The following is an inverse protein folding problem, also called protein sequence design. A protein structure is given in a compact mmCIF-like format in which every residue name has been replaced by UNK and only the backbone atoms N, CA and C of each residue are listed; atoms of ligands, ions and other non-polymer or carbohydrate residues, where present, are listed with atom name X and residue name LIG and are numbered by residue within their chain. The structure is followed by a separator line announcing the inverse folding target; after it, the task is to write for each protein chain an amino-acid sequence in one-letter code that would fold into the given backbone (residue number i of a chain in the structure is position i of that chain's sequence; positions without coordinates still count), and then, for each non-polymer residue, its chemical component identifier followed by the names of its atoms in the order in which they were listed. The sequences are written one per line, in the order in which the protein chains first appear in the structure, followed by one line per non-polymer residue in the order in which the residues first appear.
data_IF_286550182356
#
_entry.id   IF_286550182356
#
_cell.length_a   1.000
_cell.length_b   1.000
_cell.length_c   1.000
_cell.angle_alpha   90.00
_cell.angle_beta   90.00
_cell.angle_gamma   90.00
#
_symmetry.space_group_name_H-M   'P 1'
#
loop_
_entity.id
_entity.type
_entity.pdbx_description
1 polymer ?
#
# COMPACT_ATOMS: atom_id res chain seq x y z
N UNK A 1 21.76 -19.32 18.97
CA UNK A 1 20.57 -18.36 18.68
C UNK A 1 20.78 -17.30 20.68
N UNK A 2 20.41 -16.18 20.31
CA UNK A 2 20.04 -15.57 21.39
C UNK A 2 18.73 -15.00 21.27
N UNK A 3 17.84 -15.22 22.34
CA UNK A 3 16.42 -15.28 22.99
C UNK A 3 16.13 -14.39 23.86
N UNK A 4 15.05 -13.25 24.19
CA UNK A 4 15.12 -12.61 25.11
C UNK A 4 13.21 -12.18 25.13
N UNK A 5 13.08 -12.76 25.73
CA UNK A 5 11.48 -12.53 25.94
C UNK A 5 10.75 -13.12 24.83
N UNK A 6 9.87 -12.59 24.24
CA UNK A 6 9.69 -13.57 22.77
C UNK A 6 10.70 -13.31 22.28
N UNK A 7 11.06 -12.05 21.96
CA UNK A 7 12.32 -12.21 20.74
C UNK A 7 13.01 -13.00 20.46
N UNK A 8 13.20 -13.59 19.33
CA UNK A 8 14.64 -14.70 18.84
C UNK A 8 15.23 -14.09 17.96
N UNK A 9 16.55 -14.39 17.48
CA UNK A 9 17.69 -14.24 16.62
C UNK A 9 18.12 -15.31 16.41
N UNK A 10 18.69 -16.20 15.50
CA UNK A 10 19.29 -16.93 14.66
C UNK A 10 19.75 -17.63 13.67
N UNK A 11 20.22 -18.16 12.74
CA UNK A 11 20.31 -18.55 11.52
C UNK A 11 19.29 -18.27 10.60
N UNK A 12 17.92 -18.27 10.81
CA UNK A 12 16.86 -17.91 10.01
C UNK A 12 16.48 -16.67 9.99
N UNK A 13 17.07 -15.58 10.97
CA UNK A 13 16.46 -14.32 11.08
C UNK A 13 16.33 -13.86 12.39
N UNK A 14 15.23 -12.80 12.65
CA UNK A 14 14.82 -12.11 13.39
C UNK A 14 13.20 -12.91 13.44
N UNK A 15 12.70 -13.33 14.72
CA UNK A 15 11.44 -13.15 14.87
C UNK A 15 10.64 -12.84 16.40
N UNK A 16 9.66 -12.41 16.65
CA UNK A 16 9.40 -12.13 17.26
C UNK A 16 7.35 -13.10 17.63
N UNK A 17 7.85 -13.89 18.80
CA UNK A 17 6.84 -14.71 18.90
C UNK A 17 5.23 -14.02 19.02
N UNK A 18 4.06 -14.49 18.09
CA UNK A 18 2.89 -13.62 18.12
C UNK A 18 3.01 -12.54 17.46
N UNK A 19 4.23 -11.92 16.71
CA UNK A 19 4.34 -10.74 16.20
C UNK A 19 5.29 -10.70 14.78
N UNK A 20 5.49 -9.79 14.46
CA UNK A 20 6.44 -9.25 12.88
C UNK A 20 7.66 -10.33 12.98
N UNK A 21 8.18 -10.38 11.71
CA UNK A 21 9.77 -11.09 11.56
C UNK A 21 10.13 -10.61 10.30
N UNK A 22 11.80 -10.47 10.33
CA UNK A 22 12.30 -10.39 9.23
C UNK A 22 13.22 -11.63 9.03
N UNK A 23 13.10 -12.52 8.53
CA UNK A 23 13.85 -13.66 7.64
C UNK A 23 14.64 -13.66 6.65
N UNK A 24 15.09 -14.87 6.12
CA UNK A 24 15.88 -15.35 5.27
C UNK A 24 14.35 -15.66 3.68
N UNK A 25 13.24 -16.07 4.79
CA UNK A 25 12.04 -15.77 3.49
C UNK A 25 11.34 -14.90 3.33
N UNK A 26 12.19 -13.70 4.20
CA UNK A 26 11.34 -12.27 3.70
C UNK A 26 10.66 -11.55 5.41
N UNK A 27 9.77 -10.71 4.76
CA UNK A 27 9.34 -9.78 6.24
C UNK A 27 8.16 -10.27 6.23
N UNK A 28 8.05 -10.37 7.42
CA UNK A 28 6.02 -10.55 7.98
C UNK A 28 6.04 -9.63 9.25
N UNK A 29 4.86 -8.83 8.76
CA UNK A 29 4.32 -7.81 9.47
C UNK A 29 3.32 -8.78 10.67
N UNK A 30 3.63 -9.09 10.37
CA UNK A 30 2.30 -10.43 11.72
C UNK A 30 0.72 -9.72 11.85
N UNK A 31 0.42 -9.31 10.62
CA UNK A 31 -1.13 -8.51 10.99
C UNK A 31 -0.75 -7.28 11.92
N UNK A 32 0.08 -6.82 11.90
CA UNK A 32 0.14 -5.33 12.28
C UNK A 32 0.23 -4.33 11.00
N UNK A 33 -0.29 -2.94 11.77
CA UNK A 33 -0.21 -2.25 10.34
C UNK A 33 1.44 -1.80 10.24
N UNK A 34 2.30 -1.27 9.04
CA UNK A 34 3.43 -0.37 8.93
C UNK A 34 3.38 0.81 9.03
N UNK A 35 3.48 1.56 10.01
CA UNK A 35 3.41 2.92 10.41
C UNK A 35 4.64 3.93 9.61
N UNK A 36 4.69 5.04 9.86
CA UNK A 36 5.97 5.73 9.41
C UNK A 36 6.69 5.50 8.06
N UNK A 37 5.45 4.85 7.02
CA UNK A 37 6.44 5.01 5.94
C UNK A 37 6.50 6.17 5.09
N UNK A 38 7.81 6.18 4.64
CA UNK A 38 7.81 7.63 3.70
C UNK A 38 7.41 7.54 2.30
N UNK A 39 7.19 8.39 1.64
CA UNK A 39 6.47 8.20 0.37
C UNK A 39 7.50 7.74 -0.46
N UNK A 40 7.16 6.20 -0.81
CA UNK A 40 8.02 5.78 -2.13
C UNK A 40 7.77 6.51 -3.43
N UNK A 41 9.06 6.29 -4.03
CA UNK A 41 9.19 6.78 -5.77
C UNK A 41 8.31 5.75 -6.73
N UNK A 42 7.27 6.58 -7.50
CA UNK A 42 6.09 5.85 -8.46
C UNK A 42 6.97 6.20 -9.53
N UNK A 43 7.34 4.80 -9.92
CA UNK A 43 8.31 4.95 -11.44
C UNK A 43 8.07 3.32 -11.76
N UNK A 44 7.81 2.73 -12.76
CA UNK A 44 7.91 1.96 -13.88
C UNK A 44 9.23 0.34 -12.82
N UNK A 45 10.25 0.92 -12.66
CA UNK A 45 10.61 0.29 -11.65
C UNK A 45 11.44 0.59 -10.24
N UNK A 46 10.17 1.52 -9.46
CA UNK A 46 10.59 1.41 -8.23
C UNK A 46 9.82 0.18 -7.69
N UNK A 47 11.16 -0.22 -6.32
CA UNK A 47 11.16 -1.06 -5.30
C UNK A 47 10.48 -0.59 -4.15
N UNK A 48 10.25 0.64 -3.70
CA UNK A 48 10.06 1.17 -2.47
C UNK A 48 8.84 1.17 -2.25
N UNK A 49 8.06 0.74 -1.23
CA UNK A 49 6.89 0.25 -0.49
C UNK A 49 5.97 2.14 -0.38
N UNK A 50 4.78 2.07 -1.08
CA UNK A 50 3.68 3.20 -1.17
C UNK A 50 2.64 3.15 0.46
N UNK A 51 2.71 4.33 0.40
CA UNK A 51 1.96 4.80 1.86
C UNK A 51 0.45 4.94 1.59
N UNK A 52 0.03 5.42 2.28
CA UNK A 52 -1.39 5.50 2.23
C UNK A 52 -1.99 6.75 1.25
N UNK A 53 -0.87 8.29 2.21
CA UNK A 53 -0.93 9.82 1.45
C UNK A 53 -0.89 8.93 -0.32
N UNK A 54 -0.07 8.32 -0.48
CA UNK A 54 -0.14 8.30 -2.05
C UNK A 54 -0.66 7.39 -2.68
N UNK A 55 -1.44 6.63 -2.33
CA UNK A 55 -3.00 5.94 -2.65
C UNK A 55 -4.09 6.59 -2.83
N UNK A 56 -4.49 7.59 -1.18
CA UNK A 56 -5.20 8.51 -1.58
C UNK A 56 -5.01 9.49 -2.62
N UNK A 57 -3.77 9.98 -2.99
CA UNK A 57 -3.77 10.97 -4.35
C UNK A 57 -4.19 10.32 -5.60
N UNK A 58 -4.00 9.28 -5.53
CA UNK A 58 -4.69 8.10 -6.68
C UNK A 58 -5.97 8.34 -6.85
N UNK A 59 -6.56 7.94 -5.56
CA UNK A 59 -8.03 7.77 -5.39
C UNK A 59 -8.58 9.13 -6.12
N UNK A 60 -7.89 10.02 -5.35
CA UNK A 60 -8.78 11.29 -5.74
C UNK A 60 -8.49 11.76 -7.19
N UNK A 61 -7.70 11.25 -8.02
CA UNK A 61 -7.31 11.16 -9.38
C UNK A 61 -8.57 10.21 -10.42
N UNK A 62 -8.80 9.40 -9.96
CA UNK A 62 -9.76 8.57 -10.15
C UNK A 62 -10.75 8.76 -9.69
N UNK A 63 -11.41 9.64 -8.58
CA UNK A 63 -12.48 9.89 -8.41
C UNK A 63 -13.15 11.36 -9.35
N UNK A 64 -12.12 11.98 -9.67
CA UNK A 64 -12.21 13.28 -11.10
C UNK A 64 -12.30 13.03 -12.26
N UNK A 65 -11.51 11.50 -12.62
CA UNK A 65 -11.85 10.78 -14.01
C UNK A 65 -13.37 10.49 -13.89
N UNK A 66 -13.73 10.17 -12.86
CA UNK A 66 -15.05 9.10 -13.25
C UNK A 66 -16.10 10.45 -12.51
N UNK A 67 -16.06 11.45 -12.60
CA UNK A 67 -16.92 12.35 -12.31
C UNK A 67 -17.00 13.38 -13.92
N UNK A 68 -15.79 13.07 -14.50
CA UNK A 68 -15.46 13.72 -15.88
C UNK A 68 -16.38 12.84 -16.80
N UNK A 69 -16.03 11.95 -16.87
CA UNK A 69 -16.84 10.67 -17.53
C UNK A 69 -18.51 10.54 -17.60
N UNK A 70 -18.88 10.41 -16.23
CA UNK A 70 -20.55 10.94 -15.94
C UNK A 70 -20.79 12.13 -16.93
N UNK A 71 -19.99 13.15 -16.08
CA UNK A 71 -20.29 14.24 -16.95
C UNK A 71 -20.49 14.31 -18.57
N UNK A 72 -19.86 13.78 -19.49
CA UNK A 72 -19.94 13.47 -20.66
C UNK A 72 -20.80 12.59 -21.10
N UNK A 73 -21.24 11.29 -20.01
CA UNK A 73 -22.73 10.51 -20.28
C UNK A 73 -23.94 11.44 -20.51
N UNK A 74 -23.88 12.43 -19.16
CA UNK A 74 -24.79 12.80 -19.64
C UNK A 74 -25.13 14.01 -20.36
N UNK A 75 -24.29 14.68 -20.94
CA UNK A 75 -24.08 15.18 -22.23
C UNK A 75 -24.68 14.53 -23.49
N UNK A 76 -24.15 13.61 -23.43
CA UNK A 76 -23.90 12.44 -24.64
C UNK A 76 -25.97 11.98 -25.08
N UNK A 77 -26.46 12.00 -23.00
CA UNK A 77 -27.57 11.31 -22.93
C UNK A 77 -28.76 12.72 -23.47
N UNK A 78 -28.33 13.79 -23.06
CA UNK A 78 -28.92 15.00 -23.43
C UNK A 78 -29.17 15.05 -24.89
N UNK A 79 -27.95 15.06 -25.77
CA UNK A 79 -27.93 15.38 -26.93
C UNK A 79 -28.97 14.04 -27.68
N UNK A 80 -28.84 13.20 -27.53
CA UNK A 80 -29.86 11.92 -27.93
C UNK A 80 -31.14 12.46 -28.12
N UNK A 81 -31.80 13.51 -27.19
CA UNK A 81 -33.50 13.63 -26.75
C UNK A 81 -33.49 14.89 -27.37
N UNK A 82 -32.47 15.57 -28.39
CA UNK A 82 -32.91 17.14 -29.16
C UNK A 82 -32.39 16.56 -30.78
#
# INVERSE_FOLDING_TARGET
SLTVGNSKVDNSGLTITGGPSVTTAGINAGNQKITNVAAGTISASSTDAVNGSQLNTTNQNVTTAQNTANTAVTNAATAQNT
#
